data_IF_085082451390
#
_entry.id   IF_085082451390
#
_cell.length_a   1.000
_cell.length_b   1.000
_cell.length_c   1.000
_cell.angle_alpha   90.00
_cell.angle_beta   90.00
_cell.angle_gamma   90.00
#
_symmetry.space_group_name_H-M   'P 1'
#
loop_
_entity.id
_entity.type
_entity.pdbx_description
1 polymer ?
#
# COMPACT_ATOMS: atom_id res chain seq x y z
N UNK A 1 -3.29 -12.37 6.65
CA UNK A 1 -3.98 -12.52 5.87
C UNK A 1 -3.78 -13.56 4.87
N UNK A 2 -4.47 -14.31 3.75
CA UNK A 2 -3.67 -15.09 3.30
C UNK A 2 -3.89 -14.13 1.73
N UNK A 3 -2.56 -14.85 0.70
CA UNK A 3 -2.05 -14.26 -0.28
C UNK A 3 -3.31 -14.60 -1.54
N UNK A 4 -3.33 -15.78 -1.62
CA UNK A 4 -4.29 -16.35 -2.35
C UNK A 4 -6.05 -15.49 -2.30
N UNK A 5 -6.64 -15.23 -1.08
CA UNK A 5 -7.89 -15.07 -1.04
C UNK A 5 -7.92 -13.37 -1.64
N UNK A 6 -6.48 -12.39 -1.43
CA UNK A 6 -6.77 -11.29 -1.90
C UNK A 6 -6.44 -11.26 -3.31
N UNK A 7 -5.40 -11.94 -3.98
CA UNK A 7 -5.55 -12.42 -5.47
C UNK A 7 -6.80 -12.62 -5.90
N UNK A 8 -7.33 -13.29 -5.26
CA UNK A 8 -9.10 -13.97 -5.73
C UNK A 8 -9.85 -12.93 -6.03
N UNK A 9 -9.35 -12.07 -4.45
CA UNK A 9 -10.61 -10.48 -4.30
C UNK A 9 -10.37 -9.86 -5.60
N UNK A 10 -8.92 -9.26 -6.10
CA UNK A 10 -8.58 -8.29 -7.31
C UNK A 10 -8.55 -8.92 -8.25
N UNK A 11 -8.71 -10.50 -8.56
CA UNK A 11 -8.42 -11.42 -9.98
C UNK A 11 -9.50 -10.90 -10.97
N UNK A 12 -10.42 -10.54 -11.12
CA UNK A 12 -11.43 -9.51 -11.91
C UNK A 12 -11.31 -8.45 -12.18
N UNK A 13 -10.10 -7.66 -11.01
CA UNK A 13 -9.51 -6.22 -11.75
C UNK A 13 -9.01 -6.66 -12.89
N UNK A 14 -9.00 -5.37 -13.70
CA UNK A 14 -8.18 -5.23 -15.24
C UNK A 14 -6.64 -5.02 -14.61
N UNK A 15 -6.64 -4.71 -13.50
CA UNK A 15 -4.69 -4.42 -13.44
C UNK A 15 -4.28 -5.68 -12.67
N UNK A 16 -5.02 -7.08 -12.82
CA UNK A 16 -4.92 -8.31 -12.06
C UNK A 16 -2.83 -8.33 -11.81
N UNK A 17 -2.24 -7.90 -12.78
CA UNK A 17 -0.70 -7.82 -13.05
C UNK A 17 -0.47 -6.97 -11.94
N UNK A 18 -0.91 -5.47 -11.48
CA UNK A 18 0.04 -4.72 -10.72
C UNK A 18 -0.87 -5.38 -9.42
N UNK A 19 -1.96 -5.68 -9.56
CA UNK A 19 -2.12 -6.01 -8.11
C UNK A 19 -1.12 -7.34 -7.77
N UNK A 20 -1.02 -8.39 -7.85
CA UNK A 20 0.31 -9.45 -7.84
C UNK A 20 1.17 -8.40 -7.29
N UNK A 21 1.99 -7.49 -7.55
CA UNK A 21 3.19 -6.68 -7.84
C UNK A 21 2.62 -5.80 -6.53
N UNK A 22 1.59 -5.29 -6.19
CA UNK A 22 1.34 -4.36 -5.19
C UNK A 22 1.20 -5.50 -3.58
N UNK A 23 0.65 -6.77 -4.12
CA UNK A 23 0.82 -7.32 -2.98
C UNK A 23 2.22 -7.70 -2.66
N UNK A 24 2.67 -8.14 -3.47
CA UNK A 24 4.37 -8.55 -3.20
C UNK A 24 5.00 -7.65 -2.41
N UNK A 25 4.84 -6.52 -2.60
CA UNK A 25 5.62 -4.99 -2.03
C UNK A 25 4.89 -5.03 -0.56
N UNK A 26 3.70 -5.40 -0.63
CA UNK A 26 2.58 -4.98 0.46
C UNK A 26 3.48 -6.28 1.65
N UNK A 27 3.53 -6.93 1.04
CA UNK A 27 4.25 -8.64 1.95
C UNK A 27 5.60 -8.50 2.35
N UNK A 28 6.17 -8.02 1.71
CA UNK A 28 7.87 -7.40 1.68
C UNK A 28 7.77 -6.62 2.33
N UNK A 29 7.37 -5.55 2.74
CA UNK A 29 7.50 -4.47 3.89
C UNK A 29 6.35 -4.81 5.14
N UNK A 30 5.61 -5.47 4.98
CA UNK A 30 4.73 -5.83 6.43
C UNK A 30 5.47 -6.85 7.18
N UNK A 31 6.40 -6.28 7.67
CA UNK A 31 7.84 -7.53 8.54
C UNK A 31 6.69 -7.80 10.07
N UNK A 32 5.70 -7.27 10.58
CA UNK A 32 5.06 -7.58 11.62
C UNK A 32 3.78 -8.83 11.05
N UNK A 33 3.70 -8.85 10.13
CA UNK A 33 2.45 -9.84 9.39
C UNK A 33 0.73 -9.61 9.97
N UNK A 34 1.35 -8.29 10.10
CA UNK A 34 -0.25 -7.64 10.60
C UNK A 34 -1.12 -7.19 9.89
N UNK A 35 -1.16 -7.35 8.57
CA UNK A 35 -1.68 -7.12 7.07
C UNK A 35 -2.16 -5.56 7.15
N UNK A 36 -1.20 -4.48 7.93
CA UNK A 36 -1.18 -3.29 7.87
C UNK A 36 0.06 -2.55 7.51
N UNK A 37 0.62 -1.77 7.05
CA UNK A 37 1.65 -1.12 6.79
C UNK A 37 1.76 0.11 7.69
N UNK A 38 2.42 0.18 8.59
CA UNK A 38 2.94 1.74 9.64
C UNK A 38 3.22 3.08 8.94
N UNK A 39 2.83 4.21 8.83
CA UNK A 39 3.89 5.40 8.18
C UNK A 39 5.40 5.22 7.61
N UNK A 40 6.14 4.66 8.80
CA UNK A 40 7.41 4.34 8.50
C UNK A 40 8.11 3.18 7.45
N UNK A 41 6.77 2.17 7.42
CA UNK A 41 6.90 1.53 6.68
C UNK A 41 6.16 1.45 4.96
N UNK A 42 5.51 2.79 5.38
CA UNK A 42 4.73 3.47 3.96
C UNK A 42 5.69 4.40 3.35
N UNK A 43 6.84 4.92 4.17
CA UNK A 43 7.84 5.67 3.70
C UNK A 43 8.48 5.29 3.11
N UNK A 44 9.20 4.02 3.42
CA UNK A 44 10.63 3.66 3.00
C UNK A 44 9.89 2.90 1.49
N UNK A 45 8.74 2.35 1.54
CA UNK A 45 7.88 1.67 0.38
C UNK A 45 7.94 2.85 -0.47
N UNK A 46 7.51 4.33 -0.05
CA UNK A 46 7.57 5.35 -1.50
C UNK A 46 8.07 6.24 -1.97
N UNK A 47 9.50 5.98 -0.99
CA UNK A 47 10.46 6.23 -1.63
C UNK A 47 11.49 5.47 -2.83
N UNK A 48 11.00 3.88 -2.42
CA UNK A 48 11.39 2.50 -3.34
C UNK A 48 10.54 3.11 -4.41
N UNK A 49 9.17 3.07 -4.43
CA UNK A 49 8.24 2.63 -5.46
C UNK A 49 7.97 4.49 -6.45
N UNK A 50 8.23 4.93 -5.52
CA UNK A 50 7.45 6.42 -5.77
C UNK A 50 8.76 7.09 -6.36
N UNK A 51 10.11 6.96 -6.05
CA UNK A 51 11.64 7.92 -5.79
C UNK A 51 11.91 8.80 -4.48
N UNK A 52 13.02 8.51 -4.32
CA UNK A 52 13.83 9.35 -3.61
C UNK A 52 13.62 10.47 -3.42
N UNK A 53 13.27 11.45 -4.32
CA UNK A 53 13.10 12.64 -3.82
C UNK A 53 11.49 13.28 -3.67
N UNK A 54 10.44 12.24 -2.59
CA UNK A 54 9.71 12.59 -1.84
C UNK A 54 10.40 12.84 -0.77
N UNK A 55 9.53 14.76 -0.54
CA UNK A 55 9.94 14.83 0.85
C UNK A 55 9.17 14.43 1.47
N UNK A 56 9.69 14.07 2.81
CA UNK A 56 8.61 13.72 4.36
C UNK A 56 7.11 14.15 4.04
N UNK A 57 6.97 15.22 4.05
CA UNK A 57 6.06 16.35 3.75
C UNK A 57 4.74 16.02 2.79
N UNK A 58 5.68 15.35 1.08
CA UNK A 58 4.74 14.50 0.36
C UNK A 58 3.89 13.16 0.81
N UNK A 59 4.91 12.77 1.54
CA UNK A 59 4.69 11.14 1.97
C UNK A 59 3.78 11.41 3.32
N UNK A 60 4.12 11.99 3.99
CA UNK A 60 2.68 12.02 5.14
C UNK A 60 1.22 12.66 4.26
N UNK A 61 1.17 14.05 3.76
CA UNK A 61 0.29 13.88 2.96
C UNK A 61 -0.42 13.07 2.41
N UNK A 62 0.55 12.05 1.39
CA UNK A 62 0.11 11.16 0.82
C UNK A 62 -0.71 10.10 2.05
N UNK A 63 -0.08 9.08 2.66
CA UNK A 63 -0.47 8.91 3.44
C UNK A 63 -1.46 9.12 4.49
N UNK A 64 -2.04 10.49 5.11
CA UNK A 64 -3.22 10.96 5.26
C UNK A 64 -4.29 10.82 4.59
N UNK A 65 -4.07 11.21 2.75
CA UNK A 65 -5.05 10.25 2.04
C UNK A 65 -5.26 9.45 2.12
N UNK A 66 -4.73 8.26 1.97
CA UNK A 66 -4.75 7.00 1.61
C UNK A 66 -5.10 6.59 3.09
N UNK A 67 -4.65 6.97 4.13
CA UNK A 67 -5.35 6.46 5.90
C UNK A 67 -6.75 7.10 5.86
N UNK A 68 -8.10 6.48 5.79
CA UNK A 68 -9.22 7.14 5.72
C UNK A 68 -9.38 7.04 7.14
N UNK A 69 -9.17 5.63 7.96
CA UNK A 69 -10.21 5.59 8.99
C UNK A 69 -8.81 6.47 10.46
N UNK A 70 -7.65 6.87 9.71
CA UNK A 70 -6.85 7.90 10.38
C UNK A 70 -5.75 6.77 11.65
N UNK A 71 -5.92 5.78 11.79
CA UNK A 71 -5.23 4.92 12.81
C UNK A 71 -4.01 5.13 12.35
N UNK A 72 -3.55 5.80 11.77
CA UNK A 72 -1.86 5.91 11.50
C UNK A 72 -1.20 4.74 10.51
N UNK A 73 -1.86 3.83 10.06
CA UNK A 73 -1.73 2.42 9.74
C UNK A 73 -2.52 2.49 8.18
N UNK A 74 -1.77 1.90 7.49
CA UNK A 74 -2.71 2.09 5.58
C UNK A 74 -2.79 0.50 6.01
N UNK A 75 -4.15 -0.09 6.04
CA UNK A 75 -4.23 -1.26 5.07
C UNK A 75 -4.60 -1.72 4.34
N UNK A 76 -4.63 -3.10 3.50
CA UNK A 76 -4.34 -3.70 2.46
C UNK A 76 -5.17 -2.77 1.70
N UNK A 77 -6.19 -3.23 2.05
CA UNK A 77 -7.84 -2.23 1.33
C UNK A 77 -7.00 -0.61 1.49
N UNK A 78 -7.39 0.53 2.05
CA UNK A 78 -6.55 1.26 1.89
C UNK A 78 -5.68 1.52 0.71
N UNK A 79 -4.33 0.94 0.89
CA UNK A 79 -3.17 0.61 0.15
C UNK A 79 -3.63 0.70 -1.41
N UNK A 80 -3.99 -0.43 -1.20
CA UNK A 80 -4.58 -1.02 -3.18
C UNK A 80 -5.81 -0.04 -3.42
N UNK A 81 -6.66 0.58 -3.00
CA UNK A 81 -7.61 1.74 -3.27
C UNK A 81 -6.17 3.02 -3.61
N UNK A 82 -5.11 3.17 -2.50
CA UNK A 82 -4.46 4.20 -3.18
C UNK A 82 -3.56 3.70 -4.35
N UNK A 83 -3.14 3.01 -4.63
CA UNK A 83 -2.12 2.46 -5.88
C UNK A 83 -3.60 2.17 -7.06
N UNK A 84 -4.41 2.08 -6.69
CA UNK A 84 -5.31 2.26 -7.96
C UNK A 84 -5.82 3.42 -8.65
N UNK A 85 -6.45 4.31 -7.38
CA UNK A 85 -7.14 5.94 -7.89
C UNK A 85 -6.26 6.88 -7.24
N UNK A 86 -4.93 6.62 -7.55
CA UNK A 86 -3.76 7.45 -7.64
C UNK A 86 -4.04 9.19 -9.60
N UNK A 87 -5.18 9.65 -9.24
CA UNK A 87 -5.65 10.50 -10.19
C UNK A 87 -4.51 11.58 -10.35
#
# INVERSE_FOLDING_TARGET
>A
MDRNSLIQKYKNSPNVDMVDIFIRTFEDYDKDINGTMNADEYRTLAREVFGDDLSDQKIQSSFQKLDRDHDGQLSFDEYMDGCMNLE
#
